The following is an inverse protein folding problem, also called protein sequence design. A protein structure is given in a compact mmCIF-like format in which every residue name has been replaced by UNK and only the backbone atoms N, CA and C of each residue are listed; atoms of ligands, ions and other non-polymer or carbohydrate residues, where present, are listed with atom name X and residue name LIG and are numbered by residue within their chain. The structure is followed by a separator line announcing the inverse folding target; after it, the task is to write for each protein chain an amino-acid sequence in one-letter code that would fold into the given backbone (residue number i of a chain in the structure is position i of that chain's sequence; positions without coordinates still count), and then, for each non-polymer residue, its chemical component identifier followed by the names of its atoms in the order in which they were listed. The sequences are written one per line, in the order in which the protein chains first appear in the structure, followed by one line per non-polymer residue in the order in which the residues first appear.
data_IF_031300203123
#
_entry.id   IF_031300203123
#
_cell.length_a   1.000
_cell.length_b   1.000
_cell.length_c   1.000
_cell.angle_alpha   90.00
_cell.angle_beta   90.00
_cell.angle_gamma   90.00
#
_symmetry.space_group_name_H-M   'P 1'
#
loop_
_entity.id
_entity.type
_entity.pdbx_description
1 polymer ?
#
# COMPACT_ATOMS: atom_id res chain seq x y z
N UNK A 1 30.44 12.25 2.49
CA UNK A 1 30.72 11.22 2.94
C UNK A 1 29.72 10.19 1.95
N UNK A 2 30.61 9.86 0.79
CA UNK A 2 29.56 8.84 -0.12
C UNK A 2 29.30 7.35 0.71
N UNK A 3 28.24 7.01 1.30
CA UNK A 3 28.13 5.75 1.53
C UNK A 3 27.65 4.63 0.16
N UNK A 4 28.97 3.72 -0.65
CA UNK A 4 29.00 3.07 -1.60
C UNK A 4 27.89 1.91 -2.24
N UNK A 5 26.78 2.65 -1.61
CA UNK A 5 26.12 1.30 -1.74
C UNK A 5 25.01 1.05 -3.02
N UNK A 6 25.14 2.03 -3.67
CA UNK A 6 24.32 2.84 -5.34
C UNK A 6 23.32 2.61 -4.87
N UNK A 7 22.44 3.13 -4.13
CA UNK A 7 21.12 3.12 -3.44
C UNK A 7 20.62 4.41 -3.97
N UNK A 8 19.82 4.75 -4.43
CA UNK A 8 19.05 6.18 -4.80
C UNK A 8 17.61 5.97 -4.54
N UNK A 9 16.61 7.28 -4.72
CA UNK A 9 15.62 7.52 -4.66
C UNK A 9 15.23 7.65 -3.06
N UNK A 10 13.91 6.63 -3.23
CA UNK A 10 13.15 6.01 -2.02
C UNK A 10 14.06 4.67 -1.51
N UNK A 11 14.74 3.99 -2.24
CA UNK A 11 15.48 3.20 -0.84
C UNK A 11 16.80 3.87 -0.05
N UNK A 12 17.39 5.26 -0.52
CA UNK A 12 17.86 5.70 -0.02
C UNK A 12 17.28 6.34 1.10
N UNK A 13 16.12 7.11 0.91
CA UNK A 13 14.95 7.50 1.84
C UNK A 13 14.69 6.10 3.24
N UNK A 14 14.02 5.44 2.87
CA UNK A 14 13.66 4.25 3.89
C UNK A 14 14.76 3.77 4.32
N UNK A 15 15.88 3.29 3.90
CA UNK A 15 17.10 3.25 4.36
C UNK A 15 17.59 4.16 5.97
N UNK A 16 17.51 5.57 5.47
CA UNK A 16 17.73 6.39 6.71
C UNK A 16 16.59 6.75 7.22
N UNK A 17 15.41 6.67 6.93
CA UNK A 17 14.59 6.73 8.00
C UNK A 17 14.31 6.18 9.24
N UNK A 18 14.04 6.36 10.70
CA UNK A 18 13.63 5.78 11.60
C UNK A 18 12.41 4.49 11.39
N UNK A 19 12.33 3.25 11.45
CA UNK A 19 11.17 2.13 11.14
C UNK A 19 9.91 2.92 11.85
N UNK A 20 9.73 3.52 12.90
CA UNK A 20 8.72 3.84 13.73
C UNK A 20 7.84 4.93 12.82
N UNK A 21 8.81 6.10 12.40
CA UNK A 21 8.18 6.99 11.49
C UNK A 21 7.58 6.52 10.42
N UNK A 22 8.33 5.38 9.80
CA UNK A 22 7.85 4.97 8.28
C UNK A 22 6.66 4.48 9.00
N UNK A 23 6.16 3.69 9.96
CA UNK A 23 4.69 3.06 10.42
C UNK A 23 4.24 4.34 10.58
N UNK A 24 4.61 5.62 11.62
CA UNK A 24 3.75 6.46 11.86
C UNK A 24 2.72 7.42 10.42
N UNK A 25 3.61 7.63 9.77
CA UNK A 25 3.58 8.34 8.22
C UNK A 25 2.53 7.08 7.16
N UNK A 26 2.54 6.27 7.04
CA UNK A 26 1.58 4.89 6.57
C UNK A 26 -0.02 4.97 7.26
N UNK A 27 0.46 5.07 8.72
CA UNK A 27 -0.96 5.09 9.65
C UNK A 27 -1.60 6.06 9.18
N UNK A 28 -0.52 7.31 9.85
CA UNK A 28 -1.39 8.59 9.12
C UNK A 28 -1.77 8.44 7.81
N UNK A 29 -1.19 8.54 6.65
CA UNK A 29 -1.73 8.28 5.43
C UNK A 29 -3.44 7.53 5.32
N UNK A 30 -3.45 6.05 6.15
CA UNK A 30 -4.44 5.25 6.14
C UNK A 30 -5.56 6.04 6.98
N UNK A 31 -5.35 6.26 8.53
CA UNK A 31 -6.34 6.77 9.33
C UNK A 31 -6.99 8.01 8.61
N UNK A 32 -6.43 9.01 7.50
CA UNK A 32 -7.30 9.92 6.80
C UNK A 32 -7.99 9.44 6.10
N UNK A 33 -8.12 8.31 5.59
CA UNK A 33 -9.25 7.41 4.69
C UNK A 33 -10.34 7.86 6.37
N UNK A 34 -10.19 6.68 7.26
CA UNK A 34 -11.02 6.64 8.31
C UNK A 34 -11.89 8.08 8.75
N UNK A 35 -10.97 9.09 9.17
CA UNK A 35 -11.45 10.40 9.17
C UNK A 35 -12.23 10.78 8.37
N UNK A 36 -11.63 10.88 6.68
CA UNK A 36 -12.30 11.79 5.90
C UNK A 36 -13.72 11.08 5.46
N UNK A 37 -13.98 9.51 5.79
CA UNK A 37 -15.29 9.34 5.64
C UNK A 37 -15.96 9.73 6.57
N UNK A 38 -15.43 10.03 7.70
CA UNK A 38 -16.44 10.15 9.33
C UNK A 38 -16.97 11.36 8.67
N UNK A 39 -16.10 12.63 8.47
CA UNK A 39 -16.26 13.78 7.95
C UNK A 39 -17.41 14.06 6.60
N UNK A 40 -17.24 13.65 5.52
CA UNK A 40 -18.12 13.68 4.41
C UNK A 40 -18.96 12.81 4.54
N UNK A 41 -18.91 11.68 4.66
CA UNK A 41 -19.70 10.40 4.74
C UNK A 41 -20.78 10.47 5.60
N UNK A 42 -20.03 11.17 6.84
CA UNK A 42 -20.64 10.89 8.11
C UNK A 42 -20.70 9.61 8.97
N UNK A 43 -20.00 8.63 8.65
CA UNK A 43 -19.53 7.68 9.03
C UNK A 43 -18.18 6.96 8.55
N UNK A 44 -17.25 7.05 9.64
CA UNK A 44 -15.78 6.57 9.87
C UNK A 44 -16.03 5.00 9.59
N UNK A 45 -16.18 4.21 8.01
CA UNK A 45 -15.69 3.03 7.94
C UNK A 45 -14.83 2.79 7.34
N UNK A 46 -14.27 1.50 7.67
CA UNK A 46 -13.72 0.44 6.80
C UNK A 46 -13.95 -1.05 6.70
N UNK A 47 -15.13 -1.47 5.89
CA UNK A 47 -15.25 -2.95 6.15
C UNK A 47 -14.71 -3.77 5.36
N UNK A 48 -13.80 -3.51 4.71
CA UNK A 48 -13.33 -4.46 3.44
C UNK A 48 -12.06 -4.94 4.15
N UNK A 49 -12.16 -6.40 4.16
CA UNK A 49 -10.94 -7.04 5.40
C UNK A 49 -9.55 -6.83 4.56
N UNK A 50 -9.47 -6.69 2.98
CA UNK A 50 -8.43 -6.71 2.58
C UNK A 50 -7.75 -5.03 2.42
N UNK A 51 -8.33 -3.88 2.99
CA UNK A 51 -8.48 -2.50 3.25
C UNK A 51 -7.93 -2.53 4.81
N UNK A 52 -8.48 -2.69 5.57
CA UNK A 52 -8.42 -2.65 7.06
C UNK A 52 -7.29 -3.68 7.58
N UNK A 53 -7.59 -5.38 7.37
CA UNK A 53 -5.80 -6.06 7.56
C UNK A 53 -4.83 -6.06 6.78
N UNK A 54 -5.41 -5.82 5.77
CA UNK A 54 -4.45 -6.06 4.59
C UNK A 54 -3.83 -4.54 4.33
N UNK A 55 -3.95 -3.60 4.10
CA UNK A 55 -3.57 -2.21 3.86
C UNK A 55 -2.71 -1.86 4.98
N UNK A 56 -3.36 -2.02 6.45
CA UNK A 56 -2.88 -1.45 7.72
C UNK A 56 -2.34 -1.81 8.56
N UNK A 57 -2.21 -4.11 8.22
CA UNK A 57 -1.07 -4.67 9.00
C UNK A 57 -0.45 -5.76 7.77
N UNK A 58 -0.93 -6.23 7.17
CA UNK A 58 0.16 -7.09 6.08
C UNK A 58 0.69 -6.32 5.19
N UNK A 59 0.49 -5.13 4.84
CA UNK A 59 1.38 -3.97 3.95
C UNK A 59 2.14 -3.72 4.13
N UNK A 60 2.32 -3.05 6.07
CA UNK A 60 2.76 -2.20 6.58
C UNK A 60 4.29 -2.94 7.23
N UNK A 61 3.63 -4.23 7.88
CA UNK A 61 4.90 -5.68 8.36
C UNK A 61 5.22 -5.43 6.66
N UNK A 62 5.09 -5.77 5.22
CA UNK A 62 6.39 -6.05 4.00
C UNK A 62 6.86 -5.31 3.83
N UNK A 63 6.42 -3.46 4.53
CA UNK A 63 7.23 -2.39 3.94
C UNK A 63 8.26 -2.81 5.21
N UNK A 64 7.94 -2.99 6.69
CA UNK A 64 8.92 -3.13 7.89
C UNK A 64 10.11 -3.81 6.98
N UNK A 65 10.03 -5.13 6.81
CA UNK A 65 10.67 -6.22 6.51
C UNK A 65 11.58 -5.90 5.62
N UNK A 66 10.97 -4.96 4.57
CA UNK A 66 11.51 -3.88 3.52
C UNK A 66 12.76 -3.46 4.15
N UNK A 67 12.47 -2.65 4.96
CA UNK A 67 13.39 -1.62 5.70
C UNK A 67 14.62 -2.40 6.37
N UNK A 68 14.11 -3.56 6.96
CA UNK A 68 15.24 -3.65 8.07
C UNK A 68 15.72 -5.28 7.02
N UNK A 69 15.31 -5.30 5.75
CA UNK A 69 16.57 -5.48 4.84
C UNK A 69 17.33 -4.85 4.23
N UNK A 70 16.87 -3.78 3.88
CA UNK A 70 17.65 -2.08 3.23
C UNK A 70 18.65 -1.47 4.44
N UNK A 71 18.27 -1.50 5.76
CA UNK A 71 19.03 -1.11 6.79
C UNK A 71 20.63 -1.85 7.18
N UNK A 72 20.34 -3.00 6.46
CA UNK A 72 21.77 -4.60 6.58
C UNK A 72 23.01 -3.55 5.48
N UNK A 73 23.67 -3.61 6.49
CA UNK A 73 25.14 -3.33 5.49
C UNK A 73 25.60 -4.41 4.77
N UNK A 74 25.82 -3.72 3.54
CA UNK A 74 26.08 -4.70 2.44
C UNK A 74 26.32 -4.18 1.03
N UNK A 75 26.12 -4.49 -0.15
CA UNK A 75 25.51 -4.52 -1.32
C UNK A 75 24.30 -4.96 -1.94
N UNK A 76 23.40 -3.87 -2.06
CA UNK A 76 22.07 -4.63 -2.76
C UNK A 76 22.12 -5.64 -4.00
N UNK A 77 21.40 -6.79 -4.35
CA UNK A 77 21.59 -7.55 -5.58
C UNK A 77 20.31 -6.82 -6.63
N UNK A 78 20.32 -5.90 -6.38
CA UNK A 78 18.84 -4.99 -7.33
C UNK A 78 19.92 -4.48 -8.40
N UNK A 79 18.95 -4.25 -9.55
CA UNK A 79 19.99 -3.77 -10.73
C UNK A 79 19.97 -2.64 -10.62
N UNK A 80 21.74 -1.54 -10.81
CA UNK A 80 21.90 -0.79 -10.63
C UNK A 80 20.54 0.83 -11.18
N UNK A 81 19.57 0.23 -12.32
CA UNK A 81 19.05 1.11 -12.96
C UNK A 81 17.15 1.24 -12.60
N UNK A 82 16.99 0.43 -11.41
CA UNK A 82 15.77 0.27 -10.53
C UNK A 82 16.22 0.94 -9.48
N UNK A 83 17.50 0.84 -9.23
CA UNK A 83 17.97 2.16 -8.20
C UNK A 83 17.73 3.76 -8.31
N UNK A 84 17.43 3.71 -9.74
CA UNK A 84 17.31 5.05 -10.02
C UNK A 84 16.32 5.97 -9.47
N UNK A 85 16.42 7.52 -9.11
CA UNK A 85 15.15 7.97 -8.84
C UNK A 85 14.40 8.56 -9.58
N UNK A 86 14.90 8.41 -11.15
CA UNK A 86 14.00 8.85 -12.24
C UNK A 86 13.16 7.44 -12.61
N UNK A 87 13.86 6.54 -12.52
CA UNK A 87 12.70 5.50 -12.76
C UNK A 87 12.09 4.71 -11.63
N UNK A 88 12.47 5.36 -10.71
CA UNK A 88 11.49 5.09 -9.57
C UNK A 88 9.82 5.99 -9.43
N UNK A 89 10.46 7.56 -10.19
CA UNK A 89 9.23 8.41 -10.46
C UNK A 89 8.84 7.87 -11.51
N UNK A 90 9.19 7.20 -12.61
CA UNK A 90 8.40 6.76 -13.87
C UNK A 90 7.55 5.57 -13.18
N UNK A 91 7.81 4.75 -12.49
CA UNK A 91 7.22 3.30 -11.80
C UNK A 91 6.14 4.25 -11.12
N UNK A 92 6.26 5.35 -9.92
CA UNK A 92 5.21 5.67 -9.32
C UNK A 92 3.99 6.04 -10.61
N UNK A 93 4.63 6.61 -11.95
CA UNK A 93 3.59 7.79 -12.58
C UNK A 93 2.96 7.34 -13.34
N UNK A 94 3.34 5.51 -13.46
CA UNK A 94 2.70 4.59 -13.95
C UNK A 94 1.85 3.76 -13.44
N UNK A 95 2.22 3.58 -11.92
CA UNK A 95 0.80 3.23 -10.66
C UNK A 95 -0.11 4.23 -10.76
N UNK A 96 0.38 5.47 -10.85
CA UNK A 96 -0.84 6.68 -10.46
C UNK A 96 -1.91 6.68 -11.76
N UNK A 97 -1.45 6.83 -12.70
CA UNK A 97 -2.19 6.43 -14.11
C UNK A 97 -3.12 5.22 -14.02
N UNK A 98 -2.31 3.94 -13.70
CA UNK A 98 -3.17 2.94 -13.74
C UNK A 98 -4.34 2.80 -12.83
N UNK A 99 -4.06 3.11 -11.40
CA UNK A 99 -5.21 3.58 -10.55
C UNK A 99 -5.62 4.47 -10.76
N UNK A 100 -5.55 5.67 -11.69
CA UNK A 100 -6.65 6.38 -11.90
C UNK A 100 -7.62 5.77 -12.76
N UNK A 101 -7.01 5.36 -14.03
CA UNK A 101 -8.00 4.32 -15.09
C UNK A 101 -9.05 3.21 -14.49
N UNK A 102 -8.27 2.35 -13.69
CA UNK A 102 -9.10 1.79 -12.31
C UNK A 102 -10.13 2.03 -11.52
N UNK A 103 -9.67 3.46 -11.35
CA UNK A 103 -10.85 4.24 -10.26
C UNK A 103 -12.20 4.74 -11.35
N UNK A 104 -11.26 5.52 -12.74
CA UNK A 104 -12.37 5.63 -13.52
C UNK A 104 -13.26 4.88 -14.21
N UNK A 105 -12.79 3.21 -14.06
CA UNK A 105 -13.93 2.20 -14.57
C UNK A 105 -14.77 1.64 -13.28
N UNK A 106 -14.21 2.00 -12.02
CA UNK A 106 -14.77 1.48 -10.94
C UNK A 106 -15.74 2.27 -10.16
N UNK A 107 -15.50 3.27 -10.54
CA UNK A 107 -16.04 4.36 -9.49
C UNK A 107 -17.32 4.55 -9.26
N UNK A 108 -18.22 4.25 -10.19
CA UNK A 108 -19.76 3.83 -10.30
C UNK A 108 -19.78 2.93 -9.62
N UNK A 109 -19.39 1.59 -9.43
CA UNK A 109 -19.29 0.03 -8.55
C UNK A 109 -18.73 0.50 -6.99
N UNK A 110 -17.93 1.39 -6.73
CA UNK A 110 -17.20 1.86 -5.54
C UNK A 110 -18.15 2.77 -4.65
N UNK A 111 -19.54 3.52 -4.59
CA UNK A 111 -20.58 4.30 -4.34
C UNK A 111 -19.54 5.61 -5.06
N UNK A 112 -18.82 6.51 -5.78
CA UNK A 112 -18.52 7.31 -6.09
C UNK A 112 -18.09 8.67 -5.01
N UNK A 113 -17.49 8.17 -3.65
CA UNK A 113 -17.59 8.82 -2.95
C UNK A 113 -15.94 9.50 -2.76
N UNK A 114 -16.22 11.36 -2.53
CA UNK A 114 -14.08 11.33 -2.53
C UNK A 114 -13.32 10.96 -1.71
N UNK A 115 -13.64 10.18 -0.70
CA UNK A 115 -12.56 8.89 0.15
C UNK A 115 -12.23 7.78 -1.18
N UNK A 116 -13.15 7.25 -1.70
CA UNK A 116 -12.63 6.34 -2.36
C UNK A 116 -11.95 6.91 -3.67
N UNK A 117 -12.02 7.85 -3.79
CA UNK A 117 -11.38 8.54 -5.03
C UNK A 117 -9.87 9.45 -4.45
N UNK A 118 -10.28 9.69 -3.17
CA UNK A 118 -8.71 9.52 -2.82
C UNK A 118 -7.78 8.52 -2.12
N UNK A 119 -8.29 7.76 -2.03
CA UNK A 119 -7.78 6.03 -2.09
C UNK A 119 -7.21 5.71 -2.97
N UNK A 120 -7.77 6.11 -4.05
CA UNK A 120 -7.65 4.97 -5.34
C UNK A 120 -6.78 6.01 -6.00
N UNK A 121 -6.37 7.49 -5.95
CA UNK A 121 -5.68 8.39 -6.35
C UNK A 121 -4.27 8.64 -5.61
N UNK A 122 -4.25 8.25 -3.98
CA UNK A 122 -2.99 9.11 -3.29
C UNK A 122 -2.75 7.85 -2.61
N UNK A 123 -3.66 6.19 -1.92
CA UNK A 123 -3.22 5.62 -1.27
C UNK A 123 -2.86 4.47 -2.05
N UNK A 124 -3.46 3.89 -2.91
CA UNK A 124 -3.57 2.57 -3.70
C UNK A 124 -1.99 3.22 -4.73
N UNK A 125 -1.95 4.13 -5.41
CA UNK A 125 -0.59 3.86 -6.14
C UNK A 125 0.40 3.63 -5.26
N UNK A 126 0.62 4.77 -3.94
CA UNK A 126 1.92 4.66 -3.17
C UNK A 126 1.99 3.05 -2.77
N UNK A 127 0.88 2.27 -2.02
CA UNK A 127 0.75 1.05 -2.07
C UNK A 127 1.47 0.19 -3.39
N UNK A 128 0.91 0.11 -4.18
CA UNK A 128 1.34 -0.44 -5.75
C UNK A 128 2.73 -0.11 -5.90
N UNK A 129 3.31 1.33 -5.83
CA UNK A 129 4.65 1.60 -6.21
C UNK A 129 5.65 0.93 -5.14
N UNK A 130 5.28 1.03 -3.82
CA UNK A 130 6.08 0.24 -2.78
C UNK A 130 6.22 -1.18 -2.55
N UNK A 131 5.14 -1.71 -3.34
CA UNK A 131 5.51 -3.41 -3.67
C UNK A 131 6.32 -3.75 -4.58
N UNK A 132 5.96 -2.49 -5.40
CA UNK A 132 7.05 -2.78 -7.15
C UNK A 132 8.26 -2.50 -6.85
N UNK A 133 9.12 -1.94 -5.88
CA UNK A 133 10.20 -1.60 -5.54
C UNK A 133 10.67 -2.41 -4.55
N UNK A 134 10.23 -2.76 -3.53
CA UNK A 134 10.11 -3.48 -2.18
C UNK A 134 10.44 -4.73 -2.03
N UNK A 135 9.19 -5.41 -3.24
CA UNK A 135 9.61 -7.20 -3.03
C UNK A 135 10.80 -7.45 -3.76
N UNK A 136 11.10 -6.59 -4.63
CA UNK A 136 12.24 -7.33 -5.73
C UNK A 136 13.75 -6.84 -3.96
N UNK A 137 13.99 -5.97 -3.83
CA UNK A 137 14.62 -6.21 -2.36
C UNK A 137 14.44 -7.12 -1.50
N UNK A 138 13.57 -7.17 -1.19
CA UNK A 138 13.24 -8.34 0.01
C UNK A 138 13.67 -9.95 -0.51
N UNK A 139 13.44 -10.21 -1.72
CA UNK A 139 13.87 -11.04 -2.79
C UNK A 139 14.85 -11.56 -2.37
N UNK A 140 15.95 -10.63 -3.23
CA UNK A 140 17.05 -10.25 -3.84
C UNK A 140 17.95 -10.47 -2.41
N UNK A 141 17.76 -9.99 -1.05
CA UNK A 141 18.43 -9.42 -0.16
C UNK A 141 17.93 -9.79 1.61
N UNK A 142 17.11 -10.68 1.25
CA UNK A 142 15.71 -10.87 2.51
C UNK A 142 16.68 -12.31 2.91
N UNK A 143 16.34 -12.99 4.11
CA UNK A 143 16.38 -14.08 4.27
C UNK A 143 15.30 -15.04 4.42
N UNK A 144 15.80 -16.55 3.75
CA UNK A 144 14.78 -17.24 3.76
C UNK A 144 13.59 -17.20 4.85
N UNK A 145 13.66 -16.50 5.62
CA UNK A 145 12.38 -16.57 6.72
C UNK A 145 11.55 -15.05 6.60
N UNK A 146 12.19 -14.18 6.05
CA UNK A 146 11.76 -12.87 5.35
C UNK A 146 10.95 -13.14 4.19
N UNK A 147 11.85 -14.08 3.18
CA UNK A 147 10.87 -14.46 2.14
C UNK A 147 9.66 -15.10 2.44
N UNK A 148 10.16 -16.33 3.28
CA UNK A 148 8.46 -16.92 3.64
C UNK A 148 7.68 -15.88 4.20
N UNK A 149 8.04 -14.60 4.97
CA UNK A 149 6.87 -14.23 5.55
C UNK A 149 6.22 -13.11 4.93
N UNK A 150 6.86 -12.34 3.93
CA UNK A 150 6.52 -11.55 3.01
C UNK A 150 5.17 -11.95 1.67
N UNK A 151 6.01 -13.89 1.48
CA UNK A 151 4.82 -14.46 0.58
C UNK A 151 3.53 -14.79 1.02
N UNK A 152 3.66 -15.12 2.34
CA UNK A 152 3.05 -15.52 3.21
C UNK A 152 1.81 -14.69 3.91
N UNK A 153 2.49 -13.26 3.98
CA UNK A 153 1.57 -11.65 4.00
C UNK A 153 0.79 -11.55 2.91
N UNK A 154 1.82 -11.75 1.38
CA UNK A 154 1.22 -11.55 0.23
C UNK A 154 0.03 -12.41 0.37
N UNK A 155 -0.30 -13.48 0.39
CA UNK A 155 -0.96 -14.17 -0.06
C UNK A 155 -2.32 -13.96 0.86
N UNK A 156 -2.36 -14.48 1.78
CA UNK A 156 -2.82 -13.57 3.35
C UNK A 156 -3.85 -12.45 2.51
N UNK A 157 -3.37 -11.56 2.40
CA UNK A 157 -3.85 -10.09 1.41
C UNK A 157 -4.91 -10.52 0.38
N UNK A 158 -3.59 -11.00 -0.18
CA UNK A 158 -4.53 -11.68 -1.85
C UNK A 158 -5.64 -12.84 -1.41
N UNK A 159 -6.19 -13.26 -0.72
CA UNK A 159 -7.50 -13.95 0.23
C UNK A 159 -8.27 -13.13 0.67
N UNK A 160 -8.09 -12.15 1.39
CA UNK A 160 -8.66 -11.03 2.13
C UNK A 160 -9.23 -10.24 0.91
N UNK A 161 -8.65 -10.18 -0.11
CA UNK A 161 -9.29 -9.38 -1.56
C UNK A 161 -10.06 -10.50 -2.08
N UNK A 162 -9.55 -11.36 -2.19
CA UNK A 162 -10.98 -12.22 -3.13
C UNK A 162 -12.28 -12.37 -1.98
N UNK A 163 -11.75 -12.54 -0.68
CA UNK A 163 -13.11 -12.62 0.00
C UNK A 163 -13.51 -11.55 0.17
N UNK A 164 -13.52 -10.56 0.44
CA UNK A 164 -14.18 -9.01 0.18
C UNK A 164 -14.62 -9.18 -1.22
N UNK A 165 -14.65 -9.60 -2.53
CA UNK A 165 -14.65 -9.66 -3.79
C UNK A 165 -15.96 -10.39 -3.85
N UNK A 166 -15.83 -11.54 -3.33
CA UNK A 166 -16.93 -12.28 -3.21
C UNK A 166 -18.36 -12.18 -2.13
N UNK A 167 -17.75 -11.91 -1.37
CA UNK A 167 -18.87 -11.12 -0.27
C UNK A 167 -19.29 -9.30 -0.47
N UNK A 168 -19.02 -8.93 -1.80
CA UNK A 168 -19.42 -7.71 -2.19
C UNK A 168 -18.62 -6.62 -1.00
N UNK A 169 -17.82 -6.80 -0.30
CA UNK A 169 -17.49 -5.70 0.67
C UNK A 169 -16.78 -4.68 -0.07
N UNK A 170 -16.23 -5.16 -1.16
CA UNK A 170 -15.38 -3.75 -1.83
C UNK A 170 -15.76 -2.99 -2.36
N UNK A 171 -17.40 -3.11 -2.41
CA UNK A 171 -18.53 -1.67 -2.58
C UNK A 171 -18.75 -1.29 -1.44
N UNK A 172 -18.26 -0.86 -0.39
CA UNK A 172 -18.60 -0.47 0.94
C UNK A 172 -19.42 0.13 1.25
N UNK A 173 -19.55 1.20 0.83
CA UNK A 173 -21.09 1.88 0.93
C UNK A 173 -22.32 0.94 0.67
N UNK A 174 -22.26 -0.17 -0.30
CA UNK A 174 -23.13 -0.74 -0.78
C UNK A 174 -23.72 -1.62 0.25
N UNK A 175 -22.67 -2.40 0.82
CA UNK A 175 -22.19 -3.07 1.52
C UNK A 175 -23.19 -3.15 2.88
N UNK A 176 -22.97 -1.70 3.22
CA UNK A 176 -23.26 -0.88 4.65
C UNK A 176 -25.02 -0.71 4.15
N UNK A 177 -25.19 -0.21 3.12
CA UNK A 177 -26.88 0.59 3.14
C UNK A 177 -28.03 -1.31 2.75
N UNK A 178 -27.05 -2.36 2.16
CA UNK A 178 -27.67 -3.69 2.32
C UNK A 178 -27.80 -4.81 3.41
N UNK A 179 -26.95 -4.36 4.36
CA UNK A 179 -26.80 -5.03 5.51
C UNK A 179 -27.41 -4.35 6.73
N UNK A 180 -27.34 -3.19 7.03
CA UNK A 180 -27.58 -2.66 7.52
C UNK A 180 -27.93 -1.19 8.20
N UNK A 181 -29.15 -1.46 6.74
CA UNK A 181 -30.13 0.37 6.38
C UNK A 181 -29.20 1.41 6.71
N UNK A 182 -28.16 1.83 6.72
CA UNK A 182 -27.17 2.65 6.76
C UNK A 182 -27.31 3.95 5.37
N UNK A 183 -27.89 5.40 5.67
CA UNK A 183 -28.09 6.32 5.14
C UNK A 183 -26.69 6.94 5.02
N UNK A 184 -25.52 6.84 4.22
CA UNK A 184 -24.37 7.52 4.58
C UNK A 184 -25.11 8.96 3.64
N UNK A 185 -24.38 9.92 4.21
CA UNK A 185 -24.77 11.35 3.30
C UNK A 185 -23.99 11.62 2.18
#
# INVERSE_FOLDING_TARGET
MKTGDGLSGMYSFLKQFPCWLTIMMLMLLMASLLVGRGILDGLPYNIASSSFLGENVLFITVVLIAITVLQRPGKFGVPHWFCSSRVQVLIYLVCLGLCFLVSTHTIDLRSGRWMDVYHDLAIAPLVVFLLIILLPVIYKNGTGTENKVTLCLLLLWGSLFGLDMATGMLAQCRWLQEHFGMMLK
#
